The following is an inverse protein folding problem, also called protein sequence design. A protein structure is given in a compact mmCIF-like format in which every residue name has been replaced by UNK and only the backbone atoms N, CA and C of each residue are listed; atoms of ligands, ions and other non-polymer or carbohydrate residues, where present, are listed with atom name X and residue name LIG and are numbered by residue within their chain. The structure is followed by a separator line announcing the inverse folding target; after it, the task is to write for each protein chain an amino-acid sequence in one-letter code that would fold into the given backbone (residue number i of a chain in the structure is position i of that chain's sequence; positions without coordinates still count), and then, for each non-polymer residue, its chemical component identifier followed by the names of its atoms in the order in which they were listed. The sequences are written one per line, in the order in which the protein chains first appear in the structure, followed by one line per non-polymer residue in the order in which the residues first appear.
data_IF_716441386942
#
_entry.id   IF_716441386942
#
_cell.length_a   1.000
_cell.length_b   1.000
_cell.length_c   1.000
_cell.angle_alpha   90.00
_cell.angle_beta   90.00
_cell.angle_gamma   90.00
#
_symmetry.space_group_name_H-M   'P 1'
#
loop_
_entity.id
_entity.type
_entity.pdbx_description
1 polymer ?
#
# COMPACT_ATOMS: atom_id res chain seq x y z
N UNK A 1 -6.22 -39.77 -11.65
CA UNK A 1 -5.70 -38.30 -11.49
C UNK A 1 -6.92 -37.71 -10.42
N UNK A 2 -6.27 -37.06 -9.09
CA UNK A 2 -7.32 -36.33 -8.22
C UNK A 2 -6.61 -35.25 -7.15
N UNK A 3 -5.81 -35.72 -7.12
CA UNK A 3 -4.88 -35.53 -5.74
C UNK A 3 -3.86 -33.98 -5.52
N UNK A 4 -3.16 -33.94 -6.67
CA UNK A 4 -2.46 -33.03 -7.20
C UNK A 4 -3.04 -32.44 -7.89
N UNK A 5 -4.25 -31.85 -8.78
CA UNK A 5 -5.07 -30.96 -9.15
C UNK A 5 -5.65 -30.64 -7.95
N UNK A 6 -5.67 -31.18 -7.13
CA UNK A 6 -6.65 -30.71 -5.63
C UNK A 6 -5.61 -29.82 -4.63
N UNK A 7 -4.17 -30.39 -4.72
CA UNK A 7 -3.44 -29.00 -3.94
C UNK A 7 -2.75 -28.41 -4.79
N UNK A 8 -3.32 -28.25 -5.75
CA UNK A 8 -2.75 -26.88 -6.52
C UNK A 8 -3.84 -25.72 -6.51
N UNK A 9 -4.78 -26.51 -6.41
CA UNK A 9 -6.24 -25.85 -5.83
C UNK A 9 -6.11 -25.12 -4.41
N UNK A 10 -5.36 -25.32 -3.38
CA UNK A 10 -5.21 -24.78 -2.43
C UNK A 10 -4.13 -24.13 -1.89
N UNK A 11 -3.17 -23.83 -3.32
CA UNK A 11 -2.08 -22.96 -3.09
C UNK A 11 -2.24 -21.69 -3.13
N UNK A 12 -3.24 -21.08 -4.10
CA UNK A 12 -3.43 -19.68 -4.44
C UNK A 12 -4.54 -19.23 -2.62
N UNK A 13 -5.09 -19.94 -1.90
CA UNK A 13 -5.24 -19.72 -1.16
C UNK A 13 -4.46 -19.51 0.29
N UNK A 14 -3.09 -20.72 0.05
CA UNK A 14 -2.26 -20.20 1.51
C UNK A 14 -1.48 -19.15 0.68
N UNK A 15 -0.79 -18.80 -0.37
CA UNK A 15 0.08 -17.78 -0.85
C UNK A 15 -1.25 -16.27 -0.52
N UNK A 16 -2.37 -16.14 -0.89
CA UNK A 16 -3.27 -14.90 -0.41
C UNK A 16 -3.37 -14.80 1.06
N UNK A 17 -3.02 -16.01 1.89
CA UNK A 17 -3.18 -16.52 3.50
C UNK A 17 -1.37 -15.87 4.12
N UNK A 18 -0.76 -16.42 3.53
CA UNK A 18 1.01 -15.98 3.54
C UNK A 18 0.73 -14.33 3.43
N UNK A 19 0.67 -13.68 2.05
CA UNK A 19 0.67 -12.57 1.85
C UNK A 19 0.17 -11.03 2.63
N UNK A 20 -1.36 -11.95 2.88
CA UNK A 20 -2.26 -10.85 3.98
C UNK A 20 -1.05 -10.31 5.36
N UNK A 21 -1.48 -11.73 5.59
CA UNK A 21 -0.57 -11.81 7.27
C UNK A 21 1.45 -11.28 6.79
N UNK A 22 2.17 -11.55 6.34
CA UNK A 22 2.75 -10.55 5.55
C UNK A 22 2.64 -9.12 5.55
N UNK A 23 1.87 -8.35 5.00
CA UNK A 23 1.41 -7.23 5.03
C UNK A 23 0.81 -6.44 5.90
N UNK A 24 -0.13 -7.46 6.68
CA UNK A 24 -0.56 -6.89 7.78
C UNK A 24 0.59 -6.79 8.85
N UNK A 25 1.38 -7.78 9.22
CA UNK A 25 2.90 -7.46 9.87
C UNK A 25 3.63 -6.76 10.15
N UNK A 26 3.97 -6.73 8.60
CA UNK A 26 5.11 -5.52 8.00
C UNK A 26 4.31 -4.13 8.03
N UNK A 27 3.14 -3.59 7.65
CA UNK A 27 2.82 -2.89 7.50
C UNK A 27 2.10 -1.95 8.94
N UNK A 28 2.08 -3.23 10.16
CA UNK A 28 1.88 -2.69 11.62
C UNK A 28 2.83 -1.55 11.94
N UNK A 29 4.17 -1.64 11.66
CA UNK A 29 5.44 -0.48 12.93
C UNK A 29 4.47 0.67 11.98
N UNK A 30 4.49 0.77 10.47
CA UNK A 30 3.74 1.86 9.76
C UNK A 30 2.82 2.79 10.32
N UNK A 31 1.62 1.62 10.75
CA UNK A 31 0.65 2.31 11.24
C UNK A 31 0.77 2.83 12.72
N UNK A 32 1.43 2.06 13.30
CA UNK A 32 1.85 3.21 14.65
C UNK A 32 2.43 4.30 14.92
N UNK A 33 3.30 4.17 13.69
CA UNK A 33 4.03 5.71 13.26
C UNK A 33 3.13 6.72 13.12
N UNK A 34 2.03 6.15 12.13
CA UNK A 34 0.83 7.00 11.84
C UNK A 34 -0.31 7.49 13.42
N UNK A 35 -0.29 6.45 14.50
CA UNK A 35 -0.50 7.22 15.78
C UNK A 35 0.19 8.53 16.56
N UNK A 36 1.14 8.21 16.36
CA UNK A 36 2.35 9.79 17.23
C UNK A 36 1.82 11.33 16.37
N UNK A 37 1.40 11.79 16.77
CA UNK A 37 0.64 12.95 16.40
C UNK A 37 1.68 13.66 15.93
N UNK A 38 3.34 14.39 16.30
CA UNK A 38 4.11 14.57 15.22
C UNK A 38 4.47 13.61 13.82
N UNK A 39 4.67 13.06 14.18
CA UNK A 39 4.58 12.00 12.83
C UNK A 39 3.65 11.97 11.95
N UNK A 40 2.28 12.00 12.54
CA UNK A 40 1.28 11.71 11.37
C UNK A 40 1.08 13.43 10.89
N UNK A 41 1.50 15.00 11.35
CA UNK A 41 1.47 15.84 10.33
C UNK A 41 2.40 16.13 9.70
N UNK A 42 3.35 15.46 10.12
CA UNK A 42 4.32 15.17 8.90
C UNK A 42 4.35 14.51 8.16
N UNK A 43 3.99 13.32 8.02
CA UNK A 43 3.33 12.19 6.78
C UNK A 43 2.10 13.33 5.82
N UNK A 44 0.97 14.04 6.59
CA UNK A 44 -0.16 14.53 6.21
C UNK A 44 1.07 15.25 5.57
N UNK A 45 1.54 16.21 6.12
CA UNK A 45 1.98 17.42 4.85
C UNK A 45 3.28 16.75 3.79
N UNK A 46 3.82 15.90 4.00
CA UNK A 46 4.32 14.91 2.66
C UNK A 46 3.53 14.42 1.58
N UNK A 47 2.20 14.28 2.05
CA UNK A 47 2.07 13.98 1.33
C UNK A 47 0.89 14.73 0.44
N UNK A 48 0.16 15.59 1.10
CA UNK A 48 0.08 16.62 0.59
C UNK A 48 1.03 17.68 -0.47
N UNK A 49 2.06 18.00 -0.59
CA UNK A 49 3.24 18.45 -0.79
C UNK A 49 3.38 17.50 -2.10
N UNK A 50 3.12 16.07 -1.73
CA UNK A 50 3.57 14.76 -3.01
C UNK A 50 2.18 15.31 -3.86
N UNK A 51 1.10 15.02 -3.90
CA UNK A 51 -0.46 15.37 -4.37
C UNK A 51 -0.30 16.76 -5.39
N UNK A 52 -0.04 17.70 -4.58
CA UNK A 52 0.59 18.89 -4.92
C UNK A 52 1.79 18.94 -6.51
N UNK A 53 2.98 18.90 -5.90
CA UNK A 53 3.65 18.23 -7.03
C UNK A 53 3.11 17.41 -8.34
N UNK A 54 2.58 16.20 -7.76
CA UNK A 54 1.66 15.56 -9.18
C UNK A 54 0.86 16.43 -9.89
N UNK A 55 -0.16 17.04 -9.19
CA UNK A 55 -0.84 18.08 -9.79
C UNK A 55 -0.53 19.40 -10.87
N UNK A 56 0.56 19.52 -10.33
CA UNK A 56 1.39 20.54 -11.14
C UNK A 56 2.35 20.00 -11.88
N UNK A 57 2.69 18.77 -11.86
CA UNK A 57 3.27 18.19 -13.24
C UNK A 57 2.63 17.87 -14.24
N UNK A 58 0.97 17.27 -13.83
CA UNK A 58 0.15 16.94 -14.89
C UNK A 58 -0.42 18.31 -15.37
N UNK A 59 -0.38 19.27 -14.43
CA UNK A 59 -0.97 21.15 -15.40
C UNK A 59 0.05 21.45 -15.90
N UNK A 60 1.50 21.02 -16.02
CA UNK A 60 1.85 21.46 -17.18
C UNK A 60 2.21 20.51 -18.06
N UNK A 61 1.77 19.40 -18.06
CA UNK A 61 2.01 18.45 -19.24
C UNK A 61 0.73 18.66 -20.17
N UNK A 62 -0.29 18.88 -19.69
CA UNK A 62 -1.63 19.12 -19.91
C UNK A 62 -1.96 20.75 -20.45
N UNK A 63 -1.00 21.43 -20.13
CA UNK A 63 -1.08 23.13 -20.55
C UNK A 63 -2.25 23.93 -20.44
N UNK A 64 -2.69 22.90 -18.95
CA UNK A 64 -4.09 23.59 -18.31
C UNK A 64 -3.81 24.81 -17.68
N UNK A 65 -4.68 25.95 -17.56
CA UNK A 65 -3.89 27.04 -17.18
C UNK A 65 -4.91 27.21 -15.18
#
# INVERSE_FOLDING_TARGET
MNDQWKNIGKFPKFFISVMLGFFLTTLKPIFRLLENKRLKIITIMLTVTFISALYITIKLMLDIK
#
